data_IF_482365459744
#
_entry.id   IF_482365459744
#
_cell.length_a   1.000
_cell.length_b   1.000
_cell.length_c   1.000
_cell.angle_alpha   90.00
_cell.angle_beta   90.00
_cell.angle_gamma   90.00
#
_symmetry.space_group_name_H-M   'P 1'
#
loop_
_entity.id
_entity.type
_entity.pdbx_description
1 polymer ?
#
# COMPACT_ATOMS: atom_id res chain seq x y z
N UNK A 1 -10.27 18.95 -8.98
CA UNK A 1 -9.10 17.62 -8.70
C UNK A 1 -9.34 16.31 -8.91
N UNK A 2 -8.48 15.57 -9.45
CA UNK A 2 -8.46 14.54 -9.18
C UNK A 2 -7.42 14.28 -7.98
N UNK A 3 -7.82 12.60 -7.58
CA UNK A 3 -7.90 11.65 -6.57
C UNK A 3 -6.17 12.39 -5.65
N UNK A 4 -5.37 11.91 -7.06
CA UNK A 4 -3.48 12.44 -6.42
C UNK A 4 -3.44 13.94 -5.96
N UNK A 5 -4.09 14.66 -6.55
CA UNK A 5 -4.07 16.16 -6.71
C UNK A 5 -4.97 16.77 -5.24
N UNK A 6 -5.86 15.94 -4.85
CA UNK A 6 -6.27 16.18 -3.42
C UNK A 6 -5.51 15.73 -2.22
N UNK A 7 -5.48 14.37 -2.48
CA UNK A 7 -4.22 13.96 -1.45
C UNK A 7 -3.25 14.90 -1.23
N UNK A 8 -2.35 14.99 -1.88
CA UNK A 8 -1.24 16.02 -2.25
C UNK A 8 -1.22 17.41 -1.62
N UNK A 9 -1.99 17.84 -2.11
CA UNK A 9 -2.81 19.26 -1.34
C UNK A 9 -3.23 18.87 0.05
N UNK A 10 -3.69 17.80 0.57
CA UNK A 10 -3.71 17.88 1.97
C UNK A 10 -2.53 17.14 2.45
N UNK A 11 -1.16 16.49 1.60
CA UNK A 11 0.22 16.67 2.61
C UNK A 11 0.67 18.08 2.54
N UNK A 12 0.77 19.04 1.76
CA UNK A 12 1.64 19.90 1.39
C UNK A 12 1.04 20.88 3.02
N UNK A 13 -0.25 20.41 3.56
CA UNK A 13 -0.70 21.48 4.73
C UNK A 13 -0.47 20.80 6.44
N UNK A 14 -0.66 19.30 5.60
CA UNK A 14 0.14 18.41 7.26
C UNK A 14 1.34 19.11 7.55
N UNK A 15 1.46 19.10 8.95
CA UNK A 15 2.40 19.82 9.76
C UNK A 15 3.27 18.26 10.76
N UNK A 16 2.90 17.32 10.63
CA UNK A 16 3.38 16.43 11.23
C UNK A 16 4.49 15.16 10.87
N UNK A 17 5.25 14.77 11.69
CA UNK A 17 6.57 14.00 11.22
C UNK A 17 6.43 12.63 10.88
N UNK A 18 5.14 12.55 11.03
CA UNK A 18 4.49 11.04 10.51
C UNK A 18 2.93 11.34 9.63
N UNK A 19 2.32 10.94 8.88
CA UNK A 19 1.11 11.24 7.89
C UNK A 19 0.96 9.62 7.65
N UNK A 20 -0.59 9.56 8.09
CA UNK A 20 -1.48 8.86 7.97
C UNK A 20 -2.31 9.09 6.97
N UNK A 21 -2.54 7.93 5.93
CA UNK A 21 -3.28 8.03 4.89
C UNK A 21 -4.66 7.13 5.54
N UNK A 22 -5.46 7.57 5.06
CA UNK A 22 -7.02 6.96 5.70
C UNK A 22 -8.11 7.55 4.26
N UNK A 23 -8.62 6.83 3.92
CA UNK A 23 -10.04 7.13 3.59
C UNK A 23 -11.08 7.83 3.52
N UNK A 24 -12.11 8.98 3.16
CA UNK A 24 -12.54 9.85 3.98
C UNK A 24 -14.07 9.27 4.22
N UNK A 25 -14.49 7.82 4.17
CA UNK A 25 -15.67 7.14 4.39
C UNK A 25 -15.50 6.14 5.27
N UNK A 26 -14.04 5.79 5.86
CA UNK A 26 -13.30 4.54 6.52
C UNK A 26 -13.46 4.72 7.70
N UNK A 27 -13.04 4.31 9.02
CA UNK A 27 -12.93 4.49 10.80
C UNK A 27 -11.70 3.95 11.09
N UNK A 28 -10.96 4.65 11.68
CA UNK A 28 -9.77 4.65 12.79
C UNK A 28 -10.38 3.68 14.37
N UNK A 29 -9.81 2.61 14.46
CA UNK A 29 -10.03 2.01 15.53
C UNK A 29 -9.41 3.45 16.65
N UNK A 30 -10.35 3.58 17.71
CA UNK A 30 -9.88 4.02 18.75
C UNK A 30 -8.81 4.54 19.37
N UNK A 31 -7.72 3.42 19.00
CA UNK A 31 -6.34 3.32 19.49
C UNK A 31 -5.65 3.30 18.46
N UNK A 32 -5.86 3.48 17.30
CA UNK A 32 -4.97 3.62 16.01
C UNK A 32 -3.49 3.85 16.22
N UNK A 33 -4.13 5.90 16.48
CA UNK A 33 -3.16 6.52 16.77
C UNK A 33 -2.14 6.58 17.51
N UNK A 34 -2.46 5.77 18.92
CA UNK A 34 -1.85 5.46 20.00
C UNK A 34 -0.97 3.94 19.37
N UNK A 35 -1.34 3.36 18.69
CA UNK A 35 -0.37 1.91 18.39
C UNK A 35 0.87 2.59 17.84
N UNK A 36 0.29 3.40 16.88
CA UNK A 36 1.41 4.00 15.78
C UNK A 36 2.41 4.64 16.60
N UNK A 37 1.84 5.62 17.32
CA UNK A 37 3.22 6.40 18.45
C UNK A 37 4.17 4.98 19.22
N UNK A 38 3.57 4.26 19.52
CA UNK A 38 4.08 3.33 20.38
C UNK A 38 4.78 2.91 19.58
N UNK A 39 4.54 2.04 18.80
CA UNK A 39 6.00 1.65 17.21
C UNK A 39 6.84 2.64 16.95
N UNK A 40 6.66 3.65 16.82
CA UNK A 40 7.98 4.63 16.87
C UNK A 40 8.53 4.82 17.87
N UNK A 41 7.85 4.95 19.05
CA UNK A 41 8.92 4.84 20.37
C UNK A 41 9.51 3.56 20.89
N UNK A 42 8.95 2.51 20.25
CA UNK A 42 9.84 1.14 20.73
C UNK A 42 11.06 0.83 19.71
N UNK A 43 10.57 1.65 18.47
CA UNK A 43 11.52 0.79 17.45
C UNK A 43 11.62 2.78 16.99
N UNK A 44 12.60 3.24 17.00
CA UNK A 44 13.36 4.88 16.68
C UNK A 44 13.09 5.31 15.29
N UNK A 45 13.85 4.15 14.85
CA UNK A 45 13.84 3.97 13.08
C UNK A 45 13.02 3.96 12.62
N UNK A 46 11.73 3.54 13.09
CA UNK A 46 10.71 3.41 12.06
C UNK A 46 9.93 4.44 11.09
N UNK A 47 10.13 4.10 9.88
CA UNK A 47 9.46 5.47 9.06
C UNK A 47 8.70 4.74 8.29
N UNK A 48 8.24 3.99 8.42
CA UNK A 48 7.41 2.88 7.66
C UNK A 48 5.92 2.34 8.24
N UNK A 49 5.04 2.63 8.80
CA UNK A 49 3.98 1.45 9.45
C UNK A 49 2.79 0.84 8.51
N UNK A 50 2.38 -0.24 8.72
CA UNK A 50 1.04 -0.64 8.34
C UNK A 50 0.50 -1.41 9.31
N UNK A 51 -0.78 -1.73 9.25
CA UNK A 51 -1.38 -2.18 10.21
C UNK A 51 -2.50 -3.76 9.11
N UNK A 52 -3.38 -4.20 10.17
CA UNK A 52 -4.35 -4.94 9.67
C UNK A 52 -5.30 -4.05 9.44
N UNK A 53 -6.65 -4.55 9.07
CA UNK A 53 -7.99 -4.10 8.94
C UNK A 53 -8.89 -5.39 8.51
N UNK A 54 -10.00 -4.77 8.87
CA UNK A 54 -11.40 -5.48 8.23
C UNK A 54 -11.96 -4.58 7.57
N UNK A 55 -13.31 -5.60 7.19
CA UNK A 55 -14.34 -4.53 6.31
C UNK A 55 -15.59 -4.28 7.40
N UNK A 56 -16.52 -2.74 7.05
CA UNK A 56 -17.49 -2.15 7.96
C UNK A 56 -18.56 -2.50 6.51
N UNK A 57 -19.75 -2.39 7.25
CA UNK A 57 -21.21 -2.23 6.70
C UNK A 57 -21.13 -0.96 6.81
N UNK A 58 -22.04 -0.53 5.46
CA UNK A 58 -22.34 0.86 5.43
C UNK A 58 -22.76 2.05 6.98
N UNK A 59 -23.45 1.12 7.45
CA UNK A 59 -24.08 1.55 8.42
C UNK A 59 -23.51 1.75 10.08
N UNK A 60 -21.82 1.12 9.60
CA UNK A 60 -20.74 0.97 10.82
C UNK A 60 -21.42 -0.03 11.86
N UNK A 61 -22.24 -1.13 11.89
CA UNK A 61 -22.37 -1.58 12.79
C UNK A 61 -21.90 -3.39 12.85
N UNK A 62 -21.64 -3.92 11.27
CA UNK A 62 -21.12 -4.83 11.36
C UNK A 62 -19.45 -5.09 10.92
N UNK A 63 -18.88 -5.52 11.41
CA UNK A 63 -17.60 -5.80 10.88
C UNK A 63 -17.57 -7.43 10.85
N UNK A 64 -16.49 -7.48 9.55
CA UNK A 64 -15.87 -8.64 8.68
C UNK A 64 -15.19 -8.80 8.21
N UNK A 65 -14.77 -9.96 7.14
CA UNK A 65 -13.52 -9.81 6.59
C UNK A 65 -12.15 -9.12 6.79
N UNK A 66 -11.92 -9.81 8.35
CA UNK A 66 -10.55 -9.26 8.48
C UNK A 66 -9.42 -9.61 7.99
N UNK A 67 -8.79 -8.80 7.20
CA UNK A 67 -7.07 -9.11 6.56
C UNK A 67 -6.18 -8.97 7.41
N UNK A 68 -5.69 -9.97 7.72
CA UNK A 68 -4.42 -10.08 8.99
C UNK A 68 -3.46 -10.48 7.57
N UNK A 69 -2.30 -9.29 7.45
CA UNK A 69 -1.39 -8.99 7.13
C UNK A 69 0.13 -9.48 7.03
N UNK A 70 0.83 -10.14 6.44
CA UNK A 70 2.58 -10.58 7.29
C UNK A 70 2.95 -9.43 7.52
N UNK A 71 3.88 -9.73 8.16
CA UNK A 71 5.24 -8.75 8.15
C UNK A 71 5.59 -8.40 6.93
N UNK A 72 6.40 -6.82 6.17
CA UNK A 72 6.86 -7.33 5.78
C UNK A 72 7.63 -7.91 4.36
N UNK A 73 6.87 -8.32 3.12
CA UNK A 73 7.48 -9.21 2.30
C UNK A 73 7.07 -8.23 0.65
N UNK A 74 8.13 -7.92 0.00
CA UNK A 74 8.48 -7.25 -0.57
C UNK A 74 7.82 -7.68 -1.84
N UNK A 75 8.20 -8.99 -2.47
CA UNK A 75 7.57 -10.24 -3.38
C UNK A 75 5.72 -10.18 -3.29
N UNK A 76 5.77 -10.35 -2.19
CA UNK A 76 4.08 -10.07 -1.77
C UNK A 76 3.56 -8.74 -2.46
N UNK A 77 4.24 -7.84 -2.01
CA UNK A 77 3.84 -6.46 -2.26
C UNK A 77 3.95 -5.94 -3.95
N UNK A 78 4.53 -7.06 -4.24
CA UNK A 78 5.04 -6.71 -6.01
C UNK A 78 3.78 -7.71 -6.63
N UNK A 79 3.28 -8.59 -6.02
CA UNK A 79 1.51 -8.93 -6.46
C UNK A 79 0.19 -8.80 -6.00
N UNK A 80 0.07 -8.13 -5.13
CA UNK A 80 -0.96 -7.22 -3.91
C UNK A 80 -0.53 -6.44 -3.48
N UNK A 81 -1.12 -5.18 -3.65
CA UNK A 81 -1.16 -4.27 -2.48
C UNK A 81 -2.01 -4.52 -1.20
N UNK A 82 -1.16 -5.38 -0.19
CA UNK A 82 -1.48 -5.50 0.61
C UNK A 82 -1.54 -4.55 2.01
N UNK A 83 -0.65 -3.73 1.72
CA UNK A 83 -0.58 -2.44 2.78
C UNK A 83 -1.67 -1.68 3.21
N UNK A 84 -1.88 -1.16 2.29
CA UNK A 84 -3.28 -0.43 2.37
C UNK A 84 -4.47 -0.76 2.73
N UNK A 85 -5.30 -0.40 3.59
CA UNK A 85 -4.96 0.31 4.84
C UNK A 85 -4.79 -0.19 6.40
N UNK A 86 -4.34 0.64 7.04
CA UNK A 86 -3.85 1.74 7.54
C UNK A 86 -2.32 1.77 6.60
N UNK A 87 -1.96 2.88 6.23
CA UNK A 87 -0.45 3.19 5.93
C UNK A 87 0.08 4.62 6.48
N UNK A 88 1.10 4.33 6.93
CA UNK A 88 1.90 5.49 7.97
C UNK A 88 2.90 5.85 7.61
N UNK A 89 3.16 7.18 7.10
CA UNK A 89 4.51 7.06 6.76
C UNK A 89 5.04 8.78 6.99
N UNK A 90 6.91 8.38 7.69
CA UNK A 90 7.48 9.87 7.25
C UNK A 90 7.07 10.42 7.02
N UNK A 91 7.15 12.04 6.99
CA UNK A 91 7.56 12.88 6.16
C UNK A 91 8.72 13.28 5.55
N UNK A 92 9.59 12.24 6.43
CA UNK A 92 11.43 12.49 5.56
C UNK A 92 10.89 11.77 4.03
N UNK A 93 10.63 10.68 4.13
CA UNK A 93 10.46 9.62 3.31
C UNK A 93 9.40 10.14 1.86
N UNK A 94 8.49 10.73 2.48
CA UNK A 94 7.82 11.79 1.45
C UNK A 94 8.36 12.36 0.77
N UNK A 95 8.99 13.79 1.28
CA UNK A 95 10.20 14.70 0.89
C UNK A 95 11.21 14.07 0.22
N UNK A 96 11.35 12.76 -0.18
CA UNK A 96 12.40 11.85 -0.74
C UNK A 96 11.58 10.99 -1.96
N UNK A 97 10.43 10.90 -2.08
CA UNK A 97 10.03 10.28 -3.02
C UNK A 97 8.81 11.29 -3.85
N UNK A 98 8.58 12.62 -2.98
CA UNK A 98 7.06 12.99 -3.66
C UNK A 98 5.85 12.44 -3.14
N UNK A 99 4.82 13.07 -3.78
CA UNK A 99 3.84 12.99 -3.14
C UNK A 99 2.91 11.76 -4.49
N UNK A 100 1.72 11.53 -4.44
CA UNK A 100 1.02 10.77 -5.18
C UNK A 100 1.35 11.50 -6.56
N UNK A 101 0.81 10.40 -7.45
CA UNK A 101 0.97 10.69 -8.86
C UNK A 101 0.05 10.30 -9.63
N UNK A 102 -0.77 11.30 -10.36
CA UNK A 102 -2.10 11.11 -11.35
C UNK A 102 -1.66 9.93 -12.58
N UNK A 103 -0.78 10.02 -12.89
CA UNK A 103 -0.44 8.65 -13.82
C UNK A 103 -0.93 7.31 -13.45
N UNK A 104 -0.98 7.62 -12.16
CA UNK A 104 -1.52 5.98 -11.14
C UNK A 104 -2.60 6.42 -10.72
N UNK A 105 -3.65 7.23 -10.95
CA UNK A 105 -5.08 7.21 -10.16
C UNK A 105 -5.62 6.12 -10.40
N UNK A 106 -6.29 5.62 -9.54
CA UNK A 106 -7.11 4.33 -9.36
C UNK A 106 -6.06 3.50 -8.72
N UNK A 107 -4.72 3.76 -8.74
CA UNK A 107 -3.42 2.98 -7.90
C UNK A 107 -2.76 3.39 -7.33
N UNK A 108 -3.12 4.88 -7.38
CA UNK A 108 -1.89 6.39 -6.83
C UNK A 108 -1.37 6.12 -5.42
N UNK A 109 -2.36 5.03 -4.30
CA UNK A 109 -1.46 4.62 -3.12
C UNK A 109 -0.94 3.63 -3.20
N UNK A 110 -1.07 2.54 -3.94
CA UNK A 110 -0.25 1.22 -4.60
C UNK A 110 1.25 1.77 -4.97
N UNK A 111 1.37 2.99 -6.02
CA UNK A 111 2.49 3.78 -6.19
C UNK A 111 3.51 4.14 -5.50
N UNK A 112 2.48 4.88 -4.73
CA UNK A 112 2.96 5.63 -3.46
C UNK A 112 3.92 4.66 -2.57
N UNK A 113 3.25 3.44 -2.08
CA UNK A 113 3.53 2.73 -1.27
C UNK A 113 4.72 2.36 -1.88
N UNK A 114 4.93 1.57 -2.68
CA UNK A 114 6.10 1.00 -3.74
C UNK A 114 7.37 1.83 -3.63
N UNK A 115 7.21 3.12 -3.73
CA UNK A 115 8.32 4.16 -3.76
C UNK A 115 8.42 4.14 -2.42
N UNK A 116 7.41 4.40 -1.50
CA UNK A 116 8.30 4.96 0.32
C UNK A 116 8.89 3.50 0.39
N UNK A 117 8.54 2.24 0.45
CA UNK A 117 9.23 1.03 0.79
C UNK A 117 10.95 0.95 -0.03
N UNK A 118 10.67 1.05 -1.36
CA UNK A 118 12.26 1.46 -1.82
C UNK A 118 12.84 2.56 -1.87
N UNK A 119 12.66 3.86 -0.74
CA UNK A 119 13.27 4.58 -0.13
C UNK A 119 13.93 4.44 1.26
N UNK A 120 13.36 2.94 2.24
CA UNK A 120 13.64 2.65 2.99
C UNK A 120 14.40 1.30 2.98
N UNK A 121 14.95 0.85 4.57
CA UNK A 121 14.99 -0.25 4.65
C UNK A 121 14.13 -1.45 5.59
N UNK A 122 14.26 -2.69 5.25
CA UNK A 122 13.30 -3.32 5.37
C UNK A 122 13.33 -3.13 7.14
N UNK A 123 14.39 -3.05 7.98
CA UNK A 123 14.11 -2.97 8.89
C UNK A 123 13.51 -1.09 9.94
N UNK A 124 13.24 -0.33 8.49
CA UNK A 124 12.69 0.39 9.13
C UNK A 124 11.06 0.64 8.65
N UNK A 125 10.82 -0.38 8.30
CA UNK A 125 9.07 -0.88 7.98
C UNK A 125 8.79 -1.49 9.05
N UNK A 126 7.73 -1.18 9.83
CA UNK A 126 6.75 -1.67 11.00
C UNK A 126 5.48 -2.16 10.89
N UNK A 127 5.34 -3.73 10.57
CA UNK A 127 3.80 -3.74 10.63
C UNK A 127 3.51 -4.36 12.36
N UNK A 128 1.81 -3.28 12.11
CA UNK A 128 1.64 -3.57 13.90
C UNK A 128 0.45 -4.74 13.41
N UNK A 129 0.42 -5.75 13.72
CA UNK A 129 -0.68 -7.58 13.86
C UNK A 129 -1.54 -6.78 14.48
N UNK A 130 -2.50 -5.86 14.61
CA UNK A 130 -3.77 -5.30 14.96
C UNK A 130 -4.93 -4.89 14.05
N UNK A 131 -5.87 -5.20 13.64
CA UNK A 131 -6.91 -4.87 13.03
C UNK A 131 -6.94 -3.17 13.81
N UNK A 132 -6.80 -1.96 12.66
CA UNK A 132 -6.56 -0.61 13.20
C UNK A 132 -7.17 0.40 12.44
N UNK A 133 -7.72 -0.52 11.57
CA UNK A 133 -8.83 0.42 10.36
C UNK A 133 -10.11 -0.43 10.09
N UNK A 134 -11.20 0.18 9.65
CA UNK A 134 -12.65 -0.44 9.06
C UNK A 134 -12.23 0.41 7.87
N UNK A 135 -12.81 -0.57 6.37
CA UNK A 135 -12.73 -0.16 5.34
C UNK A 135 -14.40 -0.48 4.79
N UNK A 136 -14.99 0.98 5.14
CA UNK A 136 -16.33 0.45 4.79
C UNK A 136 -16.83 -0.05 2.96
N UNK A 137 -17.63 -0.36 3.25
CA UNK A 137 -18.10 -1.45 2.06
C UNK A 137 -19.27 -0.39 1.37
N UNK A 138 -19.22 -0.13 0.04
CA UNK A 138 -20.40 0.63 -0.43
C UNK A 138 -20.49 -0.42 -1.46
N UNK A 139 -21.98 -0.41 -2.27
CA UNK A 139 -21.99 -0.81 -3.55
C UNK A 139 -21.84 -0.35 -4.75
N UNK A 140 -21.06 0.31 -4.90
CA UNK A 140 -20.06 1.09 -5.36
C UNK A 140 -18.53 0.85 -5.48
N UNK A 141 -18.12 0.32 -4.53
CA UNK A 141 -17.16 0.09 -4.17
C UNK A 141 -15.89 -0.75 -4.70
N UNK A 142 -14.90 -0.76 -5.13
CA UNK A 142 -13.70 -1.45 -6.04
C UNK A 142 -14.18 -3.01 -5.16
N UNK A 143 -14.34 -3.47 -4.19
CA UNK A 143 -14.73 -4.34 -2.99
C UNK A 143 -16.05 -5.15 -3.65
N UNK A 144 -17.35 -4.74 -4.21
CA UNK A 144 -17.99 -5.01 -4.03
C UNK A 144 -18.47 -4.85 -5.85
N UNK A 145 -17.45 -4.51 -6.80
CA UNK A 145 -17.73 -4.55 -8.10
C UNK A 145 -17.00 -3.57 -8.90
N UNK A 146 -15.61 -5.05 -8.95
CA UNK A 146 -13.92 -4.83 -9.75
C UNK A 146 -13.94 -3.91 -11.10
N UNK A 147 -14.93 -4.44 -11.87
CA UNK A 147 -15.36 -4.52 -12.97
C UNK A 147 -15.66 -2.99 -13.32
N UNK A 148 -16.27 -2.44 -12.26
CA UNK A 148 -16.32 -0.85 -12.64
C UNK A 148 -15.60 -0.06 -12.81
N UNK A 149 -14.29 -0.47 -12.19
CA UNK A 149 -12.90 -0.18 -11.96
C UNK A 149 -11.83 -0.76 -12.92
N UNK A 150 -11.61 -1.10 -13.48
CA UNK A 150 -10.65 -2.04 -14.70
C UNK A 150 -9.94 -1.01 -14.62
N UNK A 151 -9.69 0.29 -15.10
CA UNK A 151 -8.59 0.61 -15.09
C UNK A 151 -7.71 1.04 -13.75
N UNK A 152 -8.28 0.48 -12.22
CA UNK A 152 -7.83 1.17 -11.14
C UNK A 152 -6.49 -0.32 -11.65
N UNK A 153 -7.22 -1.38 -11.63
CA UNK A 153 -6.36 -2.36 -11.96
C UNK A 153 -4.93 -2.41 -12.75
N UNK A 154 -5.20 -1.37 -14.19
CA UNK A 154 -4.24 -1.62 -15.30
C UNK A 154 -3.08 -0.58 -14.55
N UNK A 155 -3.61 0.08 -13.82
CA UNK A 155 -2.62 1.45 -12.72
C UNK A 155 -1.96 0.33 -11.58
N UNK A 156 -2.45 -0.26 -11.04
CA UNK A 156 -1.51 -1.44 -10.42
C UNK A 156 -0.47 -1.81 -11.18
N UNK A 157 -0.79 -2.33 -12.11
CA UNK A 157 -0.27 -3.16 -12.87
C UNK A 157 0.94 -2.33 -13.48
N UNK A 158 0.82 -1.00 -14.04
CA UNK A 158 1.76 -0.24 -14.47
C UNK A 158 3.08 -0.12 -13.10
N UNK A 159 1.95 0.63 -12.13
CA UNK A 159 2.69 1.00 -10.62
C UNK A 159 4.19 -0.09 -10.53
N UNK A 160 3.74 -1.51 -10.14
CA UNK A 160 4.63 -2.66 -9.83
C UNK A 160 5.55 -2.55 -11.40
N UNK A 161 5.36 -2.80 -12.48
CA UNK A 161 5.96 -2.51 -13.68
C UNK A 161 7.24 -1.29 -13.17
N UNK A 162 6.81 -0.15 -12.76
CA UNK A 162 7.14 1.03 -12.67
C UNK A 162 8.19 0.62 -11.72
N UNK A 163 7.97 -0.46 -10.50
CA UNK A 163 8.52 -0.19 -8.99
C UNK A 163 10.10 -1.34 -10.30
N UNK A 164 9.70 -1.98 -10.71
CA UNK A 164 10.54 -2.77 -11.20
C UNK A 164 11.90 -1.83 -12.06
N UNK A 165 11.50 -1.02 -12.80
CA UNK A 165 12.09 -0.45 -13.53
C UNK A 165 13.06 0.36 -12.88
N UNK A 166 12.73 1.50 -11.84
CA UNK A 166 13.43 2.24 -10.52
C UNK A 166 14.38 1.57 -9.51
N UNK A 167 14.27 0.17 -9.66
CA UNK A 167 15.00 -0.64 -8.51
C UNK A 167 15.93 -1.49 -9.98
N UNK A 168 15.66 -0.99 -11.01
CA UNK A 168 17.00 -1.92 -12.03
C UNK A 168 16.61 -3.61 -12.35
N UNK A 169 15.23 -4.20 -12.10
CA UNK A 169 15.44 -5.16 -12.02
C UNK A 169 14.33 -5.49 -13.23
N UNK A 170 15.02 -6.02 -14.19
CA UNK A 170 14.42 -6.51 -15.45
C UNK A 170 13.31 -7.66 -15.34
N UNK A 171 11.99 -7.26 -15.35
CA UNK A 171 10.62 -7.93 -15.50
C UNK A 171 9.45 -7.46 -16.41
N UNK A 172 8.85 -8.05 -17.00
CA UNK A 172 7.65 -7.85 -17.39
C UNK A 172 6.46 -8.51 -16.15
N UNK A 173 5.33 -7.18 -16.54
CA UNK A 173 3.95 -7.72 -15.39
C UNK A 173 3.02 -8.07 -15.79
N UNK A 174 2.57 -8.59 -15.64
CA UNK A 174 1.04 -8.83 -16.29
C UNK A 174 -0.36 -9.02 -15.17
N UNK A 175 -1.00 -9.31 -15.65
CA UNK A 175 -2.35 -9.23 -14.61
C UNK A 175 -2.84 -10.52 -14.38
N UNK A 176 -2.63 -10.93 -13.35
CA UNK A 176 -2.87 -12.02 -12.69
C UNK A 176 -4.31 -12.66 -12.88
N UNK A 177 -4.42 -13.68 -12.66
CA UNK A 177 -5.89 -14.47 -12.26
C UNK A 177 -7.07 -14.14 -12.30
N UNK A 178 -7.12 -13.30 -11.02
CA UNK A 178 -7.93 -12.63 -10.14
C UNK A 178 -7.71 -10.70 -10.25
N UNK A 179 -8.21 -10.12 -10.40
CA UNK A 179 -8.31 -8.98 -10.64
C UNK A 179 -7.55 -8.28 -9.02
N UNK A 180 -6.74 -7.47 -9.10
CA UNK A 180 -6.04 -6.93 -7.95
C UNK A 180 -5.05 -7.83 -7.82
N UNK A 181 -4.51 -8.70 -8.19
CA UNK A 181 -3.01 -9.77 -8.70
C UNK A 181 -2.49 -9.77 -9.50
N UNK A 182 -1.25 -9.59 -9.55
CA UNK A 182 -0.04 -9.24 -10.53
C UNK A 182 0.86 -10.61 -10.92
N UNK A 183 1.25 -10.93 -11.96
CA UNK A 183 2.19 -11.86 -12.09
C UNK A 183 3.17 -11.29 -12.82
N UNK A 184 4.54 -11.31 -12.05
CA UNK A 184 5.85 -11.17 -12.81
C UNK A 184 6.67 -12.12 -13.18
N UNK A 185 7.24 -11.72 -14.68
CA UNK A 185 8.39 -12.37 -15.71
C UNK A 185 9.60 -11.49 -15.04
N UNK A 186 10.33 -12.64 -14.66
CA UNK A 186 11.81 -12.10 -14.61
C UNK A 186 12.58 -12.52 -15.40
N UNK A 187 13.56 -11.56 -16.03
CA UNK A 187 13.62 -11.71 -17.27
C UNK A 187 15.44 -11.76 -16.33
N UNK A 188 16.38 -13.01 -17.45
CA UNK A 188 17.42 -13.54 -16.66
C UNK A 188 18.18 -13.22 -18.06
N UNK A 189 19.61 -13.00 -17.63
CA UNK A 189 20.67 -12.72 -18.57
C UNK A 189 21.03 -13.68 -19.13
N UNK A 190 21.73 -14.75 -17.87
CA UNK A 190 21.61 -16.60 -17.99
C UNK A 190 21.01 -17.07 -17.42
N UNK A 191 21.22 -18.64 -17.77
CA UNK A 191 20.47 -19.29 -16.64
C UNK A 191 21.44 -20.37 -16.21
N UNK A 192 21.53 -20.06 -14.93
CA UNK A 192 22.44 -20.92 -13.71
C UNK A 192 22.34 -22.17 -14.13
N UNK A 193 23.43 -23.06 -13.51
CA UNK A 193 23.50 -24.60 -13.43
C UNK A 193 23.21 -24.64 -11.82
N UNK A 194 22.21 -25.65 -11.68
CA UNK A 194 21.76 -26.33 -10.02
C UNK A 194 21.84 -27.32 -9.89
N UNK A 195 22.61 -27.35 -8.98
CA UNK A 195 22.47 -28.92 -8.32
C UNK A 195 21.72 -29.24 -7.76
N UNK A 196 20.95 -30.07 -7.79
CA UNK A 196 20.28 -30.69 -6.80
C UNK A 196 20.67 -32.12 -6.04
N UNK A 197 20.79 -31.73 -4.58
CA UNK A 197 21.68 -33.07 -3.34
C UNK A 197 20.19 -33.33 -3.17
#
# INVERSE_FOLDING_TARGET
LQISENTNSAIEIATGDFIAFADHDDELTPNALFECVKAINEKPQTLVIYTDEDKMSMDGHKFFQPHFKPDYNPDLLCTVNYICHLFVVSRKVIEKVGGLRSEFDGAQDYDFVLRCVEAVKDEEICHIPKILYHWRCHEDSTAENPESKLYAFEAGRRAVQAHYERTGIHAEVFKGEYLGLYRTKFIRDHDPLISII
#
